data_IF_015928164793
#
_entry.id   IF_015928164793
#
_cell.length_a   1.000
_cell.length_b   1.000
_cell.length_c   1.000
_cell.angle_alpha   90.00
_cell.angle_beta   90.00
_cell.angle_gamma   90.00
#
_symmetry.space_group_name_H-M   'P 1'
#
loop_
_entity.id
_entity.type
_entity.pdbx_description
1 polymer ?
#
# COMPACT_ATOMS: atom_id res chain seq x y z
N UNK A 1 -11.99 -1.98 -2.61
CA UNK A 1 -10.96 -2.32 -1.59
C UNK A 1 -10.30 -1.51 -0.93
N UNK A 2 -10.01 -0.45 -1.61
CA UNK A 2 -9.81 1.07 -1.01
C UNK A 2 -10.85 2.13 -0.51
N UNK A 3 -11.40 2.10 -0.58
CA UNK A 3 -13.00 2.88 -0.33
C UNK A 3 -13.20 2.24 1.22
N UNK A 4 -13.15 0.96 1.19
CA UNK A 4 -13.28 0.33 2.76
C UNK A 4 -12.55 0.37 3.71
N UNK A 5 -11.26 1.38 3.36
CA UNK A 5 -9.88 1.44 4.37
C UNK A 5 -10.14 3.21 4.44
N UNK A 6 -10.87 3.58 3.93
CA UNK A 6 -11.37 5.23 3.41
C UNK A 6 -10.38 6.22 2.85
N UNK A 7 -9.80 5.45 1.72
CA UNK A 7 -8.76 5.84 0.68
C UNK A 7 -9.87 5.54 -0.90
N UNK A 8 -10.83 6.92 -0.72
CA UNK A 8 -12.15 7.47 -1.52
C UNK A 8 -11.35 7.90 -3.14
N UNK A 9 -10.21 8.78 -3.25
CA UNK A 9 -9.98 9.45 -3.96
C UNK A 9 -8.24 9.16 -4.42
N UNK A 10 -7.53 9.12 -5.41
CA UNK A 10 -6.41 9.47 -5.55
C UNK A 10 -5.63 10.47 -4.73
N UNK A 11 -6.19 11.32 -4.46
CA UNK A 11 -5.67 12.23 -3.37
C UNK A 11 -5.07 11.84 -2.05
N UNK A 12 -6.17 11.07 -1.56
CA UNK A 12 -6.35 10.32 -0.29
C UNK A 12 -5.44 8.90 -0.11
N UNK A 13 -4.71 8.85 -1.26
CA UNK A 13 -3.82 7.44 -1.65
C UNK A 13 -2.60 8.13 -1.37
N UNK A 14 -2.30 9.46 -2.23
CA UNK A 14 -1.08 10.15 -2.22
C UNK A 14 -0.47 10.83 -0.77
N UNK A 15 -1.84 11.03 0.33
CA UNK A 15 -1.55 11.72 1.47
C UNK A 15 -1.06 10.71 2.56
N UNK A 16 -1.65 9.45 1.98
CA UNK A 16 -1.54 8.08 3.07
C UNK A 16 -0.35 7.55 2.53
N UNK A 17 0.28 7.03 1.14
CA UNK A 17 1.00 6.52 0.59
C UNK A 17 0.78 5.26 0.42
N UNK A 18 1.69 4.37 -0.77
CA UNK A 18 1.05 2.97 -0.79
C UNK A 18 1.39 1.91 -0.14
N UNK A 19 2.67 2.42 0.89
CA UNK A 19 2.89 1.37 2.17
C UNK A 19 2.01 1.21 3.70
N UNK A 20 1.86 2.72 3.45
CA UNK A 20 0.59 2.64 4.52
C UNK A 20 -1.25 2.25 4.14
N UNK A 21 -1.54 2.30 3.02
CA UNK A 21 -2.80 2.39 2.27
C UNK A 21 -2.70 0.59 2.49
N UNK A 22 -1.49 0.16 2.20
CA UNK A 22 -0.87 -1.25 2.22
C UNK A 22 -1.32 -1.94 3.29
N UNK A 23 -0.76 -1.56 4.47
CA UNK A 23 -1.01 -1.89 6.03
C UNK A 23 -2.44 -1.84 6.17
N UNK A 24 -3.06 -1.13 6.30
CA UNK A 24 -4.29 -0.66 6.45
C UNK A 24 -5.61 -1.59 6.00
N UNK A 25 -5.49 -2.26 4.32
CA UNK A 25 -5.66 -3.00 3.70
C UNK A 25 -5.18 -4.22 4.61
N UNK A 26 -4.34 -4.67 4.57
CA UNK A 26 -3.71 -5.99 5.17
C UNK A 26 -4.40 -6.28 6.43
N UNK A 27 -4.41 -5.24 7.32
CA UNK A 27 -5.13 -4.66 8.70
C UNK A 27 -7.01 -5.47 8.77
N UNK A 28 -7.63 -4.79 7.23
CA UNK A 28 -8.69 -4.20 7.42
C UNK A 28 -9.22 -6.18 7.00
N UNK A 29 -8.44 -6.72 5.93
CA UNK A 29 -8.57 -7.85 4.95
C UNK A 29 -8.00 -8.97 5.57
N UNK A 30 -7.22 -8.97 6.10
CA UNK A 30 -6.06 -9.86 6.71
C UNK A 30 -5.31 -10.55 5.46
N UNK A 31 -4.55 -11.62 5.38
CA UNK A 31 -3.68 -11.99 4.99
C UNK A 31 -3.77 -12.51 3.28
N UNK A 32 -5.25 -12.15 2.99
CA UNK A 32 -5.82 -12.29 1.73
C UNK A 32 -5.10 -11.16 0.86
N UNK A 33 -4.27 -9.91 1.32
CA UNK A 33 -3.86 -9.07 0.93
C UNK A 33 -2.62 -9.03 0.33
N UNK A 34 -1.75 -9.77 -0.75
CA UNK A 34 -0.96 -10.16 -1.33
C UNK A 34 0.04 -8.66 -1.58
N UNK A 35 1.51 -8.90 -2.15
CA UNK A 35 2.30 -7.81 -2.41
C UNK A 35 1.79 -6.95 -3.53
N UNK A 36 1.13 -7.47 -4.30
CA UNK A 36 0.90 -7.30 -6.25
C UNK A 36 -0.63 -6.28 -5.54
N UNK A 37 -0.58 -5.87 -4.14
CA UNK A 37 -1.92 -4.47 -4.51
C UNK A 37 -0.79 -3.76 -3.50
N UNK A 38 0.48 -3.84 -3.43
CA UNK A 38 1.48 -2.89 -2.49
C UNK A 38 1.90 -1.98 -4.09
N UNK A 39 2.56 -3.02 -4.38
CA UNK A 39 2.86 -2.65 -5.70
C UNK A 39 2.08 -1.85 -6.98
N UNK A 40 1.50 -2.27 -6.59
CA UNK A 40 -0.10 -1.67 -7.57
C UNK A 40 -0.13 -0.43 -7.19
N UNK A 41 -0.65 0.17 -5.68
CA UNK A 41 -0.40 0.91 -5.39
C UNK A 41 0.87 2.19 -5.35
N UNK A 42 1.72 2.11 -5.43
CA UNK A 42 2.74 2.36 -5.41
C UNK A 42 3.01 3.16 -7.09
N UNK A 43 2.61 1.89 -7.94
CA UNK A 43 2.72 2.17 -9.23
C UNK A 43 0.74 3.12 -9.83
N UNK A 44 0.31 3.20 -9.32
CA UNK A 44 -1.30 3.87 -9.33
C UNK A 44 -0.70 5.88 -9.22
N UNK A 45 0.20 5.90 -8.04
CA UNK A 45 0.94 6.85 -7.35
C UNK A 45 2.02 7.64 -8.76
N UNK A 46 2.63 6.31 -9.33
CA UNK A 46 3.60 7.05 -10.16
C UNK A 46 3.04 6.81 -11.76
N UNK A 47 1.76 6.74 -11.99
CA UNK A 47 1.39 6.85 -13.17
C UNK A 47 2.01 5.40 -13.87
N UNK A 48 2.21 4.55 -13.35
CA UNK A 48 3.03 3.77 -14.22
C UNK A 48 2.98 1.85 -13.63
N UNK A 49 2.44 0.92 -15.10
CA UNK A 49 2.41 -0.34 -14.46
C UNK A 49 3.20 -0.95 -13.65
N UNK A 50 2.98 -2.24 -12.45
CA UNK A 50 3.82 -2.11 -11.55
C UNK A 50 5.21 -3.41 -11.86
N UNK A 51 4.22 -3.75 -13.10
CA UNK A 51 5.58 -4.76 -14.02
C UNK A 51 6.79 -3.77 -14.32
N UNK A 52 6.82 -2.52 -14.63
CA UNK A 52 7.89 -1.46 -15.16
C UNK A 52 8.95 -1.52 -14.14
N UNK A 53 8.41 -2.11 -12.67
CA UNK A 53 9.38 -2.10 -11.16
C UNK A 53 10.24 -2.45 -11.30
N UNK A 54 11.45 -2.09 -11.05
CA UNK A 54 12.95 -3.61 -11.04
C UNK A 54 12.81 -3.98 -9.59
N UNK A 55 13.26 -5.28 -9.32
CA UNK A 55 13.49 -5.74 -8.21
C UNK A 55 13.95 -4.71 -6.93
N UNK A 56 14.86 -3.56 -7.05
CA UNK A 56 15.55 -2.98 -6.30
C UNK A 56 14.16 -1.81 -5.62
N UNK A 57 13.23 -2.00 -6.95
CA UNK A 57 12.18 -1.16 -6.37
C UNK A 57 10.65 -1.63 -5.63
N UNK A 58 10.73 -2.76 -5.90
CA UNK A 58 9.76 -3.66 -5.22
C UNK A 58 10.35 -4.08 -3.46
N UNK A 59 11.32 -4.57 -3.75
CA UNK A 59 12.35 -5.01 -2.53
C UNK A 59 12.21 -3.02 -1.26
N UNK A 60 12.60 -2.15 -2.25
CA UNK A 60 11.98 -0.94 -1.29
C UNK A 60 10.55 -0.80 -0.66
N UNK A 61 9.66 -0.85 -1.59
CA UNK A 61 7.88 -1.15 -1.23
C UNK A 61 7.96 -2.11 -0.31
N UNK A 62 8.45 -3.32 -0.48
CA UNK A 62 8.45 -4.33 0.43
C UNK A 62 8.75 -3.82 2.00
N UNK A 63 10.06 -3.57 2.04
CA UNK A 63 10.78 -3.15 3.29
C UNK A 63 9.50 -1.89 4.08
N UNK A 64 9.44 -1.03 3.24
CA UNK A 64 8.45 0.29 3.67
C UNK A 64 7.49 -0.15 4.40
N UNK A 65 6.56 -1.09 3.37
CA UNK A 65 5.60 -2.23 3.84
C UNK A 65 5.39 -2.62 5.41
N UNK A 66 6.71 -3.40 5.84
CA UNK A 66 6.86 -4.61 6.33
C UNK A 66 7.12 -3.93 8.23
N UNK A 67 6.35 -2.55 8.13
CA UNK A 67 6.41 -2.16 9.49
C UNK A 67 4.94 -1.97 9.73
N UNK A 68 4.48 -2.55 11.03
CA UNK A 68 3.89 -2.85 11.89
C UNK A 68 2.99 -1.41 12.37
N UNK A 69 1.61 -1.42 12.35
CA UNK A 69 0.56 -0.62 12.19
C UNK A 69 1.14 0.04 14.07
N UNK A 70 2.10 0.80 14.31
CA UNK A 70 1.28 0.98 15.59
C UNK A 70 0.75 1.93 15.86
N UNK A 71 -0.71 0.93 16.12
CA UNK A 71 -1.96 1.98 16.34
C UNK A 71 -2.30 1.98 17.87
N UNK A 72 -1.88 3.13 18.33
CA UNK A 72 -1.54 3.41 19.66
C UNK A 72 -2.60 2.72 20.26
N UNK A 73 -2.83 1.78 21.01
CA UNK A 73 -3.99 1.71 22.49
C UNK A 73 -4.28 3.11 23.30
N UNK A 74 -5.11 3.47 23.01
CA UNK A 74 -5.37 4.76 23.92
C UNK A 74 -6.63 3.55 24.61
#
# INVERSE_FOLDING_TARGET
>A
MLAAVGIETADDLREVGAAMAYRMMRHRFGPGVNRLALWALAGALQDRHWTSFTDAEKAALDADASGDLDVGTA
#
